data_IF_111172278098
#
_entry.id   IF_111172278098
#
_cell.length_a   1.000
_cell.length_b   1.000
_cell.length_c   1.000
_cell.angle_alpha   90.00
_cell.angle_beta   90.00
_cell.angle_gamma   90.00
#
_symmetry.space_group_name_H-M   'P 1'
#
loop_
_entity.id
_entity.type
_entity.pdbx_description
1 polymer ?
#
# COMPACT_ATOMS: atom_id res chain seq x y z
N UNK A 1 -5.22 30.80 13.45
CA UNK A 1 -5.28 28.98 12.86
C UNK A 1 -6.26 28.61 11.62
N UNK A 2 -5.25 29.62 10.71
CA UNK A 2 -6.22 29.64 9.24
C UNK A 2 -5.45 29.14 8.05
N UNK A 3 -4.40 28.34 8.42
CA UNK A 3 -3.72 28.28 7.16
C UNK A 3 -3.72 27.04 6.76
N UNK A 4 -3.91 25.86 7.76
CA UNK A 4 -3.91 24.50 7.26
C UNK A 4 -4.93 24.17 6.61
N UNK A 5 -6.42 24.69 6.59
CA UNK A 5 -7.32 24.14 5.76
C UNK A 5 -7.76 24.72 4.22
N UNK A 6 -6.82 25.48 4.07
CA UNK A 6 -6.73 26.08 2.51
C UNK A 6 -5.83 25.11 1.74
N UNK A 7 -4.69 25.18 1.94
CA UNK A 7 -3.60 23.74 1.13
C UNK A 7 -4.15 22.46 1.14
N UNK A 8 -5.01 22.29 2.14
CA UNK A 8 -5.85 20.98 1.96
C UNK A 8 -7.02 20.33 0.92
N UNK A 9 -7.66 21.64 0.71
CA UNK A 9 -8.61 21.83 -0.40
C UNK A 9 -8.03 21.44 -1.57
N UNK A 10 -6.68 22.13 -1.77
CA UNK A 10 -6.38 22.31 -3.47
C UNK A 10 -6.07 20.97 -3.56
N UNK A 11 -5.03 20.65 -2.49
CA UNK A 11 -4.54 18.83 -3.00
C UNK A 11 -5.91 18.32 -3.53
N UNK A 12 -6.37 17.96 -2.18
CA UNK A 12 -7.76 16.70 -3.02
C UNK A 12 -8.09 17.45 -4.04
N UNK A 13 -8.29 18.36 -4.34
CA UNK A 13 -8.79 18.78 -5.74
C UNK A 13 -8.15 18.58 -6.54
N UNK A 14 -7.29 18.31 -6.65
CA UNK A 14 -6.19 18.01 -7.68
C UNK A 14 -5.89 16.62 -8.10
N UNK A 15 -5.67 15.79 -7.09
CA UNK A 15 -5.46 14.23 -7.05
C UNK A 15 -7.15 13.78 -7.55
N UNK A 16 -7.76 14.12 -6.66
CA UNK A 16 -9.45 13.82 -7.33
C UNK A 16 -9.66 14.07 -8.86
N UNK A 17 -9.16 14.73 -9.65
CA UNK A 17 -9.09 14.93 -11.12
C UNK A 17 -8.05 13.98 -11.76
N UNK A 18 -7.37 13.14 -10.98
CA UNK A 18 -6.26 11.98 -11.95
C UNK A 18 -7.41 10.94 -11.51
N UNK A 19 -8.17 10.17 -10.69
CA UNK A 19 -8.90 9.28 -10.78
C UNK A 19 -9.94 9.48 -11.65
N UNK A 20 -10.65 8.06 -12.13
CA UNK A 20 -11.79 7.69 -12.87
C UNK A 20 -12.93 8.51 -12.41
N UNK A 21 -13.88 8.99 -12.83
CA UNK A 21 -15.44 9.39 -12.17
C UNK A 21 -16.01 8.24 -11.17
N UNK A 22 -15.85 6.93 -12.13
CA UNK A 22 -16.76 6.47 -11.34
C UNK A 22 -16.00 5.71 -9.86
N UNK A 23 -14.34 6.11 -9.72
CA UNK A 23 -13.95 6.07 -8.34
C UNK A 23 -14.34 7.43 -7.35
N UNK A 24 -14.51 8.57 -7.69
CA UNK A 24 -15.15 9.54 -6.94
C UNK A 24 -16.55 9.59 -7.02
N UNK A 25 -17.35 9.08 -7.86
CA UNK A 25 -18.87 8.65 -6.99
C UNK A 25 -18.91 7.77 -6.04
N UNK A 26 -17.64 6.80 -6.57
CA UNK A 26 -17.56 5.21 -4.92
C UNK A 26 -16.85 6.29 -3.96
N UNK A 27 -16.45 7.35 -3.78
CA UNK A 27 -15.98 7.94 -2.80
C UNK A 27 -17.02 8.63 -2.09
N UNK A 28 -17.86 9.37 -2.75
CA UNK A 28 -18.43 10.01 -2.47
C UNK A 28 -20.06 9.60 -1.53
N UNK A 29 -19.94 7.95 -2.17
CA UNK A 29 -21.34 7.02 -1.32
C UNK A 29 -19.99 6.33 -0.38
N UNK A 30 -18.89 5.81 -0.06
CA UNK A 30 -18.32 5.44 1.05
C UNK A 30 -18.20 6.64 1.97
N UNK A 31 -17.78 8.05 1.29
CA UNK A 31 -18.40 9.41 2.80
C UNK A 31 -19.84 9.13 3.67
N UNK A 32 -20.56 8.61 3.01
CA UNK A 32 -21.97 8.64 3.94
C UNK A 32 -22.02 7.15 4.58
N UNK A 33 -21.50 6.03 4.55
CA UNK A 33 -21.43 4.96 5.14
C UNK A 33 -20.60 5.31 6.39
N UNK A 34 -21.32 3.96 7.03
CA UNK A 34 -20.90 3.89 8.70
C UNK A 34 -20.78 2.89 9.25
N UNK A 35 -19.43 2.43 9.60
CA UNK A 35 -18.68 0.85 9.63
C UNK A 35 -18.47 0.73 11.03
N UNK A 36 -19.00 -0.51 11.68
CA UNK A 36 -19.14 -0.79 13.14
C UNK A 36 -17.27 -0.95 13.42
N UNK A 37 -16.75 -1.66 12.38
CA UNK A 37 -15.51 -2.42 12.62
C UNK A 37 -14.63 -1.08 13.12
N UNK A 38 -14.77 -0.01 12.65
CA UNK A 38 -14.01 1.27 12.72
C UNK A 38 -14.81 1.76 14.00
N UNK A 39 -15.27 1.57 14.46
CA UNK A 39 -15.97 1.96 16.03
C UNK A 39 -16.58 2.76 15.99
N UNK A 40 -17.63 3.48 14.86
CA UNK A 40 -18.31 4.61 14.26
C UNK A 40 -19.33 4.49 15.30
N UNK A 41 -19.91 5.18 16.46
CA UNK A 41 -20.99 5.32 16.95
C UNK A 41 -22.41 5.58 16.37
N UNK A 42 -22.30 6.26 15.10
CA UNK A 42 -23.84 6.59 14.35
C UNK A 42 -23.62 4.85 13.30
N UNK A 43 -22.92 4.27 13.75
CA UNK A 43 -22.86 2.76 12.76
C UNK A 43 -24.39 2.28 13.22
N UNK A 44 -24.82 1.56 12.27
CA UNK A 44 -26.43 0.48 12.83
C UNK A 44 -26.32 -0.85 12.28
N UNK A 45 -24.94 -1.04 12.07
CA UNK A 45 -24.31 -2.44 11.27
C UNK A 45 -25.56 -2.49 9.92
N UNK A 46 -25.57 -2.26 9.39
CA UNK A 46 -25.98 -2.28 7.81
C UNK A 46 -24.84 -2.04 6.71
N UNK A 47 -23.72 -1.38 6.97
CA UNK A 47 -22.97 -0.87 6.29
C UNK A 47 -22.23 -1.95 5.96
N UNK A 48 -21.22 -2.56 5.34
CA UNK A 48 -20.08 -3.59 5.27
C UNK A 48 -18.91 -2.83 4.92
N UNK A 49 -17.81 -3.12 5.93
CA UNK A 49 -16.38 -2.27 5.54
C UNK A 49 -15.72 -3.30 4.84
N UNK A 50 -15.95 -4.74 4.90
CA UNK A 50 -15.24 -5.94 3.97
C UNK A 50 -15.99 -5.37 2.57
N UNK A 51 -17.11 -5.62 2.19
CA UNK A 51 -17.67 -4.80 1.03
C UNK A 51 -17.40 -3.93 0.26
N UNK A 52 -17.00 -2.63 1.20
CA UNK A 52 -16.26 -1.26 0.50
C UNK A 52 -14.84 -1.28 0.32
N UNK A 53 -14.17 -2.20 1.20
CA UNK A 53 -12.97 -2.37 0.82
C UNK A 53 -12.52 -3.17 -0.36
N UNK A 54 -13.65 -4.39 -0.69
CA UNK A 54 -13.57 -5.07 -2.34
C UNK A 54 -14.27 -4.05 -3.22
N UNK A 55 -15.46 -3.36 -3.11
CA UNK A 55 -15.30 -2.60 -4.22
C UNK A 55 -14.57 -1.45 -4.37
N UNK A 56 -13.60 -0.94 -3.54
CA UNK A 56 -12.52 -0.07 -4.23
C UNK A 56 -11.48 -1.10 -4.70
N UNK A 57 -11.04 -1.76 -4.51
CA UNK A 57 -9.75 -2.99 -5.21
C UNK A 57 -10.19 -3.12 -6.20
N UNK A 58 -11.67 -3.58 -6.59
CA UNK A 58 -12.39 -3.83 -7.92
C UNK A 58 -12.17 -2.97 -8.84
N UNK A 59 -12.23 -1.44 -8.62
CA UNK A 59 -12.28 -0.58 -9.34
C UNK A 59 -10.76 -0.38 -9.56
N UNK A 60 -10.06 -0.41 -9.14
CA UNK A 60 -8.28 -0.09 -8.88
C UNK A 60 -7.93 -1.15 -10.37
N UNK A 61 -8.65 -2.42 -9.97
CA UNK A 61 -8.26 -3.71 -11.11
C UNK A 61 -8.61 -2.76 -13.04
N UNK A 62 -9.36 -1.95 -12.91
CA UNK A 62 -9.90 -1.43 -14.23
C UNK A 62 -9.05 -1.66 -15.56
N UNK A 63 -9.98 -2.25 -16.06
CA UNK A 63 -9.29 -2.53 -18.16
C UNK A 63 -7.81 -3.10 -18.54
N UNK A 64 -7.00 -2.65 -17.39
CA UNK A 64 -5.62 -3.61 -17.79
C UNK A 64 -5.09 -3.75 -16.85
N UNK A 65 -4.90 -5.46 -16.52
CA UNK A 65 -4.88 -6.30 -15.44
C UNK A 65 -2.78 -6.19 -14.98
N UNK A 66 -2.13 -6.00 -16.31
CA UNK A 66 -0.78 -5.68 -15.76
C UNK A 66 -0.45 -4.58 -15.17
N UNK A 67 -1.16 -3.35 -15.12
CA UNK A 67 -1.50 -1.90 -14.95
C UNK A 67 -1.70 -2.35 -13.09
N UNK A 68 -3.09 -2.56 -13.10
CA UNK A 68 -3.77 -3.14 -11.90
C UNK A 68 -2.99 -3.93 -11.06
N UNK A 69 -2.10 -4.72 -11.60
CA UNK A 69 -0.69 -5.35 -10.65
C UNK A 69 0.06 -4.51 -10.15
N UNK A 70 0.33 -3.90 -10.70
CA UNK A 70 1.59 -2.40 -10.07
C UNK A 70 0.92 -1.60 -9.48
N UNK A 71 -0.43 -1.34 -9.21
CA UNK A 71 -1.53 -0.58 -8.21
C UNK A 71 -1.01 -1.50 -7.00
N UNK A 72 -1.34 -2.51 -7.17
CA UNK A 72 -1.58 -3.48 -5.96
C UNK A 72 -0.08 -3.72 -5.69
N UNK A 73 1.00 -3.69 -6.21
CA UNK A 73 2.10 -3.92 -5.39
C UNK A 73 2.64 -2.37 -4.72
N UNK A 74 2.08 -0.98 -5.40
CA UNK A 74 2.16 0.05 -4.95
C UNK A 74 1.57 0.33 -3.81
N UNK A 75 0.09 0.21 -3.69
CA UNK A 75 -0.74 0.10 -2.49
C UNK A 75 -0.23 -0.65 -1.33
N UNK A 76 0.70 -1.64 -1.00
CA UNK A 76 1.11 -2.95 -0.36
C UNK A 76 2.61 -2.02 0.03
N UNK A 77 3.25 -1.32 -0.67
CA UNK A 77 4.56 -0.67 -0.69
C UNK A 77 3.75 0.58 0.80
N UNK A 78 3.08 1.30 0.37
CA UNK A 78 2.38 2.07 1.22
C UNK A 78 2.48 1.71 2.51
N UNK A 79 1.37 0.45 2.61
CA UNK A 79 0.18 0.18 3.80
C UNK A 79 1.60 -0.71 4.21
N UNK A 80 3.10 -1.35 3.92
CA UNK A 80 3.77 -1.98 4.91
C UNK A 80 4.47 -1.05 5.52
N UNK A 81 4.85 0.13 4.85
CA UNK A 81 5.37 1.71 5.48
C UNK A 81 5.28 1.98 6.72
N UNK A 82 3.54 1.97 6.26
CA UNK A 82 3.11 3.09 7.82
C UNK A 82 2.83 1.46 9.07
N UNK A 83 2.93 0.43 8.37
CA UNK A 83 2.99 -0.62 9.47
C UNK A 83 5.04 -1.01 9.93
N UNK A 84 5.36 -0.83 9.07
CA UNK A 84 7.14 -0.67 9.70
C UNK A 84 7.18 -0.24 11.35
N UNK A 85 7.03 0.97 11.66
CA UNK A 85 7.36 1.58 12.81
C UNK A 85 6.95 0.54 14.01
N UNK A 86 5.70 0.16 13.61
CA UNK A 86 5.25 -0.95 14.88
C UNK A 86 6.52 -1.83 15.05
N UNK A 87 7.08 -2.90 14.04
CA UNK A 87 7.88 -3.49 13.97
C UNK A 87 9.53 -2.97 14.57
N UNK A 88 9.71 -1.89 14.34
CA UNK A 88 11.31 -1.05 14.72
C UNK A 88 10.74 -0.44 16.35
N UNK A 89 9.49 -0.82 16.54
CA UNK A 89 9.31 -0.51 18.21
C UNK A 89 9.40 -1.37 18.86
N UNK A 90 9.48 -2.68 18.87
CA UNK A 90 9.47 -3.63 19.17
C UNK A 90 11.02 -4.74 18.86
N UNK A 91 11.41 -4.34 17.69
CA UNK A 91 12.88 -4.77 17.58
C UNK A 91 13.69 -3.71 16.25
N UNK A 92 14.50 -3.09 16.83
CA UNK A 92 14.92 -2.18 15.76
C UNK A 92 16.12 -2.09 15.19
N UNK A 93 16.45 -3.32 15.33
CA UNK A 93 17.47 -4.15 14.25
C UNK A 93 16.93 -4.91 13.33
N UNK A 94 15.49 -5.19 13.58
CA UNK A 94 14.72 -6.03 12.52
C UNK A 94 15.43 -5.63 11.08
N UNK A 95 15.56 -6.88 10.63
CA UNK A 95 15.50 -6.56 9.04
C UNK A 95 14.46 -6.94 8.07
N UNK A 96 13.16 -7.82 8.89
CA UNK A 96 12.16 -7.97 7.89
C UNK A 96 11.83 -6.97 7.21
N UNK A 97 11.02 -5.66 7.70
CA UNK A 97 10.88 -4.70 7.01
C UNK A 97 11.46 -4.27 5.79
N UNK A 98 12.62 -4.05 5.78
CA UNK A 98 13.84 -3.69 5.11
C UNK A 98 13.90 -4.59 3.83
N UNK A 99 13.61 -6.10 3.73
CA UNK A 99 13.43 -7.18 3.34
C UNK A 99 12.54 -7.33 2.32
N UNK A 100 11.18 -7.20 2.98
CA UNK A 100 10.10 -7.24 2.22
C UNK A 100 10.05 -6.04 1.17
N UNK A 101 10.58 -5.12 1.50
CA UNK A 101 10.34 -3.42 0.89
C UNK A 101 10.89 -3.82 -0.17
N UNK A 102 12.28 -4.26 -0.52
CA UNK A 102 13.54 -4.06 -1.08
C UNK A 102 12.61 -5.22 -1.97
N UNK A 103 12.35 -6.02 -1.70
CA UNK A 103 11.49 -7.60 -2.84
C UNK A 103 10.75 -6.85 -3.44
N UNK A 104 9.54 -6.46 -2.67
CA UNK A 104 8.37 -6.24 -3.42
C UNK A 104 9.05 -4.52 -4.71
N UNK A 105 10.00 -3.62 -3.95
CA UNK A 105 9.75 -2.54 -5.23
C UNK A 105 10.59 -3.57 -6.16
N UNK A 106 11.98 -4.49 -6.04
CA UNK A 106 12.82 -4.93 -6.97
C UNK A 106 11.65 -5.72 -7.93
N UNK A 107 10.61 -6.57 -7.20
CA UNK A 107 9.33 -6.95 -8.13
C UNK A 107 8.75 -6.04 -9.11
N UNK A 108 8.37 -4.47 -8.59
CA UNK A 108 7.61 -3.64 -9.10
C UNK A 108 8.24 -3.24 -10.50
N UNK A 109 9.63 -3.09 -10.15
CA UNK A 109 10.78 -2.45 -11.20
C UNK A 109 11.08 -3.42 -12.56
N UNK A 110 11.37 -4.47 -12.35
CA UNK A 110 11.63 -5.58 -12.93
C UNK A 110 10.27 -5.52 -14.03
N UNK A 111 9.08 -5.64 -13.10
CA UNK A 111 7.70 -6.11 -14.24
C UNK A 111 7.90 -4.95 -15.01
N UNK A 112 7.79 -3.64 -14.68
CA UNK A 112 8.02 -2.77 -15.53
C UNK A 112 8.73 -2.41 -16.72
N UNK A 113 9.92 -3.10 -16.54
CA UNK A 113 10.92 -3.55 -17.11
C UNK A 113 11.27 -4.56 -18.09
N UNK A 114 9.74 -5.47 -17.59
CA UNK A 114 9.50 -6.46 -18.67
C UNK A 114 10.49 -7.62 -18.13
N UNK A 115 11.43 -7.70 -17.13
CA UNK A 115 12.36 -8.56 -17.04
C UNK A 115 12.00 -9.92 -16.27
N UNK A 116 10.89 -9.46 -15.84
CA UNK A 116 10.16 -10.85 -14.92
C UNK A 116 8.53 -11.10 -15.23
N UNK A 117 8.14 -12.10 -15.49
CA UNK A 117 7.13 -12.83 -15.56
C UNK A 117 6.29 -13.42 -14.40
N UNK A 118 6.11 -12.47 -13.23
CA UNK A 118 5.39 -13.12 -11.79
C UNK A 118 4.34 -14.29 -12.12
N UNK A 119 3.35 -14.47 -13.00
CA UNK A 119 3.09 -15.92 -13.32
C UNK A 119 3.96 -17.56 -13.95
N UNK A 120 5.31 -16.78 -13.71
CA UNK A 120 5.85 -17.86 -13.45
C UNK A 120 6.77 -17.89 -12.18
N UNK A 121 6.03 -17.71 -11.09
CA UNK A 121 7.06 -17.49 -10.02
C UNK A 121 6.71 -19.43 -9.37
N UNK A 122 7.52 -19.97 -8.96
CA UNK A 122 7.58 -21.40 -8.74
C UNK A 122 6.98 -21.12 -7.05
N UNK A 123 5.50 -21.66 -6.69
CA UNK A 123 4.82 -21.98 -5.53
C UNK A 123 6.08 -22.23 -4.61
N UNK A 124 6.81 -23.80 -5.05
CA UNK A 124 7.45 -24.26 -3.77
C UNK A 124 8.88 -23.45 -3.48
N UNK A 125 8.64 -22.79 -4.50
CA UNK A 125 10.59 -21.59 -4.40
C UNK A 125 10.06 -20.38 -3.51
N UNK A 126 8.64 -20.03 -3.98
CA UNK A 126 8.20 -18.52 -3.17
C UNK A 126 8.23 -19.00 -1.56
N UNK A 127 7.19 -20.13 -1.64
CA UNK A 127 6.58 -20.38 -0.15
C UNK A 127 8.08 -20.94 0.80
N UNK A 128 9.17 -21.58 0.26
CA UNK A 128 10.77 -21.49 0.68
C UNK A 128 11.55 -20.21 0.75
N UNK A 129 11.61 -19.17 -0.23
CA UNK A 129 11.50 -17.91 0.27
C UNK A 129 10.74 -16.73 1.06
N UNK A 130 9.25 -17.41 0.99
CA UNK A 130 8.78 -16.68 2.54
C UNK A 130 9.29 -17.12 3.88
N UNK A 131 9.22 -18.84 3.87
CA UNK A 131 10.01 -19.48 5.02
C UNK A 131 11.29 -18.94 5.76
N UNK A 132 12.13 -18.92 4.51
CA UNK A 132 14.01 -18.11 5.05
C UNK A 132 13.81 -16.85 5.29
N UNK A 133 12.97 -15.73 4.88
CA UNK A 133 12.85 -14.34 5.28
C UNK A 133 12.23 -14.56 6.83
N UNK A 134 10.73 -15.33 7.11
CA UNK A 134 10.47 -15.49 8.32
C UNK A 134 11.20 -16.50 9.44
N UNK A 135 12.11 -17.03 8.96
CA UNK A 135 12.41 -17.99 9.88
C UNK A 135 13.35 -17.35 11.31
N UNK A 136 14.01 -15.99 10.85
CA UNK A 136 14.31 -15.22 12.12
C UNK A 136 13.81 -14.52 12.94
N UNK A 137 12.45 -14.68 12.65
CA UNK A 137 11.35 -13.65 13.68
C UNK A 137 11.06 -14.08 14.30
N UNK A 138 11.38 -15.30 15.30
CA UNK A 138 11.36 -15.69 16.69
C UNK A 138 11.76 -14.53 17.74
N UNK A 139 12.58 -13.51 17.10
CA UNK A 139 12.88 -12.38 18.18
C UNK A 139 12.07 -11.60 18.77
N UNK A 140 11.19 -11.15 18.01
CA UNK A 140 10.11 -10.30 18.34
C UNK A 140 9.48 -11.07 19.70
N UNK A 141 9.56 -11.99 19.64
CA UNK A 141 8.63 -13.06 20.75
C UNK A 141 9.15 -13.08 22.10
N UNK A 142 10.82 -13.05 22.08
CA UNK A 142 11.54 -12.68 23.48
C UNK A 142 11.40 -11.65 24.17
N UNK A 143 10.81 -10.92 23.23
CA UNK A 143 10.81 -9.40 24.15
C UNK A 143 9.05 -9.18 25.65
N UNK A 144 9.32 -9.64 26.31
CA UNK A 144 7.93 -9.55 27.45
C UNK A 144 6.84 -8.51 27.90
N UNK A 145 7.47 -7.54 27.02
CA UNK A 145 6.49 -6.03 27.06
C UNK A 145 5.95 -6.25 25.79
N UNK A 146 6.14 -6.78 24.71
CA UNK A 146 5.20 -7.01 23.43
C UNK A 146 3.80 -7.33 23.74
N UNK A 147 3.01 -6.16 23.33
CA UNK A 147 1.93 -6.85 23.17
C UNK A 147 2.13 -7.78 21.99
N UNK A 148 1.25 -8.88 22.05
CA UNK A 148 1.71 -9.95 21.45
C UNK A 148 0.68 -9.81 20.33
N UNK A 149 -0.53 -9.01 20.03
CA UNK A 149 -1.58 -8.47 18.97
C UNK A 149 -0.92 -7.72 18.16
N UNK A 150 -0.56 -6.32 18.52
CA UNK A 150 0.40 -5.94 17.44
C UNK A 150 1.54 -6.39 16.82
N UNK A 151 2.68 -7.07 17.65
CA UNK A 151 3.73 -7.70 16.88
C UNK A 151 2.99 -9.04 15.73
N UNK A 152 2.09 -9.66 16.26
CA UNK A 152 1.64 -10.70 15.13
C UNK A 152 0.35 -10.27 14.06
N UNK A 153 0.10 -9.27 14.46
CA UNK A 153 -0.92 -8.69 12.73
C UNK A 153 0.11 -7.93 12.02
N UNK A 154 1.00 -7.28 12.51
CA UNK A 154 2.04 -6.19 12.02
C UNK A 154 2.92 -7.27 11.21
N UNK A 155 3.49 -8.32 11.59
CA UNK A 155 3.97 -9.59 11.16
C UNK A 155 3.14 -10.21 10.11
N UNK A 156 1.73 -9.93 9.79
CA UNK A 156 1.06 -10.45 9.11
C UNK A 156 0.59 -9.68 8.16
N UNK A 157 1.05 -8.36 8.04
CA UNK A 157 0.50 -7.42 7.20
C UNK A 157 2.16 -7.72 6.69
N UNK A 158 3.13 -7.84 7.05
CA UNK A 158 4.39 -8.46 5.64
C UNK A 158 4.58 -9.62 5.54
N UNK A 159 3.58 -10.51 6.28
CA UNK A 159 3.24 -11.91 5.22
C UNK A 159 2.32 -11.97 4.11
N UNK A 160 1.37 -11.54 4.56
CA UNK A 160 0.39 -11.02 2.86
C UNK A 160 1.11 -10.00 2.00
N UNK A 161 2.12 -9.02 2.34
CA UNK A 161 2.46 -8.09 1.34
C UNK A 161 3.25 -9.31 0.37
N UNK A 162 4.09 -10.02 1.05
CA UNK A 162 4.82 -11.20 0.13
C UNK A 162 3.42 -11.92 -0.77
N UNK A 163 2.99 -12.54 -0.15
CA UNK A 163 1.39 -13.21 -1.24
C UNK A 163 1.37 -11.69 -2.38
N UNK A 164 1.32 -11.04 -2.12
CA UNK A 164 0.82 -9.53 -3.15
C UNK A 164 1.95 -9.71 -4.45
N UNK A 165 3.09 -10.76 -4.52
CA UNK A 165 4.03 -10.33 -5.42
C UNK A 165 2.86 -11.66 -6.44
N UNK A 166 2.11 -12.59 -5.61
CA UNK A 166 1.91 -13.81 -6.94
C UNK A 166 0.33 -12.49 -7.50
N UNK A 167 0.53 -12.21 -8.17
CA UNK A 167 -0.83 -11.27 -9.20
C UNK A 167 -2.29 -12.45 -8.75
N UNK A 168 -2.37 -13.58 -8.84
CA UNK A 168 -3.26 -14.10 -8.39
C UNK A 168 -3.54 -14.02 -6.89
N UNK A 169 -3.14 -13.76 -6.20
CA UNK A 169 -3.19 -13.97 -4.77
C UNK A 169 -3.51 -12.12 -4.02
N UNK A 170 -3.07 -11.16 -5.10
CA UNK A 170 -2.58 -10.19 -4.36
C UNK A 170 -3.71 -9.54 -4.18
N UNK A 171 -5.43 -9.15 -4.77
CA UNK A 171 -6.47 -8.78 -4.04
C UNK A 171 -6.82 -9.05 -2.78
N UNK A 172 -7.03 -10.52 -2.77
CA UNK A 172 -7.35 -11.30 -0.91
C UNK A 172 -6.18 -10.88 -0.40
N UNK A 173 -4.93 -10.86 -0.52
CA UNK A 173 -3.72 -10.02 0.36
C UNK A 173 -3.51 -9.21 0.58
N UNK A 174 -4.07 -7.94 0.17
CA UNK A 174 -4.19 -6.68 0.44
C UNK A 174 -5.48 -6.83 0.87
N UNK A 175 -6.45 -7.10 1.20
CA UNK A 175 -7.89 -7.48 2.12
C UNK A 175 -7.21 -7.79 3.46
N UNK A 176 -6.59 -8.49 3.45
CA UNK A 176 -5.90 -9.10 4.67
C UNK A 176 -5.06 -8.04 5.53
N UNK A 177 -4.39 -7.58 4.12
CA UNK A 177 -3.55 -6.38 5.01
C UNK A 177 -4.16 -5.36 5.77
N UNK A 178 -5.07 -4.71 5.10
CA UNK A 178 -6.17 -3.71 5.27
C UNK A 178 -7.06 -3.70 6.51
N UNK A 179 -7.38 -5.38 6.81
CA UNK A 179 -8.13 -5.91 7.90
C UNK A 179 -7.08 -5.52 9.27
N UNK A 180 -5.71 -6.05 9.27
CA UNK A 180 -5.03 -5.78 10.38
C UNK A 180 -4.95 -4.59 10.34
N UNK A 181 -4.60 -3.92 9.51
CA UNK A 181 -4.46 -2.41 9.67
C UNK A 181 -5.44 -1.69 10.19
N UNK A 182 -6.72 -1.61 9.26
CA UNK A 182 -7.71 -0.98 9.67
C UNK A 182 -8.95 -1.38 10.68
N UNK A 183 -8.74 -3.06 11.28
CA UNK A 183 -9.52 -3.31 12.26
C UNK A 183 -8.83 -4.40 13.35
N UNK A 184 -7.79 -4.27 13.20
CA UNK A 184 -6.26 -4.51 14.02
C UNK A 184 -5.98 -3.33 14.89
N UNK A 185 -4.38 -3.98 15.39
CA UNK A 185 -3.99 -3.08 16.00
C UNK A 185 -1.99 -3.18 15.19
N UNK A 186 -2.06 -3.68 14.36
CA UNK A 186 -0.85 -3.65 13.01
C UNK A 186 0.36 -2.16 12.82
N UNK A 187 -1.00 -1.34 13.05
CA UNK A 187 -0.60 0.29 13.15
C UNK A 187 -0.07 0.55 14.91
N UNK A 188 1.05 0.97 15.17
CA UNK A 188 1.15 1.22 16.10
C UNK A 188 1.26 3.04 16.90
N UNK A 189 0.77 3.49 18.01
CA UNK A 189 0.28 2.33 19.46
C UNK A 189 -1.91 2.57 19.05
N UNK A 190 -1.45 1.58 17.81
CA UNK A 190 -3.00 1.03 18.34
C UNK A 190 -4.59 1.60 17.47
N UNK A 191 -5.72 1.14 17.80
CA UNK A 191 -7.22 1.30 17.21
C UNK A 191 -7.36 3.08 17.29
N UNK A 192 -7.16 3.97 17.97
CA UNK A 192 -7.21 5.77 18.01
C UNK A 192 -7.24 5.74 16.23
N UNK A 193 -8.41 6.87 15.94
CA UNK A 193 -8.28 6.93 14.24
C UNK A 193 -8.80 6.06 13.48
N UNK A 194 -9.36 5.36 13.76
CA UNK A 194 -9.48 3.86 12.74
C UNK A 194 -10.41 4.76 11.49
N UNK A 195 -11.45 5.63 11.78
CA UNK A 195 -11.54 6.14 10.59
C UNK A 195 -10.94 7.62 9.91
N UNK A 196 -9.93 7.88 10.86
CA UNK A 196 -9.28 8.57 9.75
C UNK A 196 -8.03 8.09 9.55
N UNK A 197 -7.85 6.40 9.62
CA UNK A 197 -7.12 5.80 8.61
C UNK A 197 -7.37 5.46 7.80
N UNK A 198 -8.82 5.11 7.87
CA UNK A 198 -9.58 4.63 6.66
C UNK A 198 -9.97 5.84 5.61
N UNK A 199 -10.20 7.41 6.20
CA UNK A 199 -10.65 8.17 5.23
C UNK A 199 -8.89 8.63 4.06
N UNK A 200 -7.90 8.45 5.15
CA UNK A 200 -6.61 8.47 4.66
C UNK A 200 -6.31 7.28 3.66
N UNK A 201 -6.60 5.90 3.79
CA UNK A 201 -6.32 4.79 3.14
C UNK A 201 -7.07 5.32 1.76
N UNK A 202 -8.05 5.93 1.47
CA UNK A 202 -9.18 6.21 0.72
C UNK A 202 -8.66 7.10 -0.23
N UNK A 203 -8.63 8.12 0.68
CA UNK A 203 -8.29 9.11 -0.18
C UNK A 203 -6.78 9.98 -0.62
N UNK A 204 -6.16 9.56 0.13
CA UNK A 204 -4.77 9.38 -0.48
C UNK A 204 -4.03 8.75 -0.73
N UNK A 205 -4.04 7.21 -0.39
CA UNK A 205 -3.39 5.91 -0.60
C UNK A 205 -3.87 5.23 -1.84
N UNK A 206 -5.25 5.20 -1.85
CA UNK A 206 -6.07 4.81 -3.14
C UNK A 206 -5.80 5.33 -4.48
N UNK A 207 -6.03 6.82 -4.73
CA UNK A 207 -5.49 7.74 -5.53
C UNK A 207 -4.21 7.83 -5.93
N UNK A 208 -3.40 7.87 -5.17
CA UNK A 208 -1.93 7.64 -5.18
C UNK A 208 -1.16 6.51 -5.94
N UNK A 209 -2.01 4.84 -5.28
CA UNK A 209 -1.80 3.95 -6.24
C UNK A 209 -2.48 4.01 -7.51
N UNK A 210 -3.27 4.50 -7.54
CA UNK A 210 -4.07 4.15 -9.05
C UNK A 210 -3.06 5.00 -10.10
N UNK A 211 -2.11 5.72 -9.40
CA UNK A 211 -1.45 6.77 -10.24
C UNK A 211 0.57 6.44 -10.13
N UNK A 212 0.52 5.33 -9.17
CA UNK A 212 2.13 5.15 -9.21
C UNK A 212 2.96 5.69 -8.59
N UNK A 213 1.85 6.96 -7.59
CA UNK A 213 2.76 8.46 -7.24
C UNK A 213 2.95 8.32 -5.58
N UNK A 214 3.85 8.93 -4.79
CA UNK A 214 3.69 8.74 -3.20
C UNK A 214 2.11 9.39 -3.09
N UNK A 215 1.60 8.90 -1.67
CA UNK A 215 0.51 9.45 -0.77
C UNK A 215 1.11 11.34 -0.71
N UNK A 216 0.31 11.75 0.01
CA UNK A 216 0.33 13.35 0.34
C UNK A 216 1.12 13.12 1.47
N UNK A 217 1.07 12.26 2.45
CA UNK A 217 1.41 11.99 3.75
C UNK A 217 1.52 10.50 3.82
N UNK A 218 2.04 10.40 5.12
CA UNK A 218 1.74 8.65 5.46
C UNK A 218 1.22 9.00 6.88
N UNK A 219 -0.16 8.24 6.94
CA UNK A 219 0.02 8.31 8.33
C UNK A 219 0.86 7.85 9.21
N UNK A 220 0.72 8.69 10.39
CA UNK A 220 1.66 7.98 11.77
C UNK A 220 0.86 8.70 12.67
N UNK A 221 0.70 7.93 13.64
CA UNK A 221 0.00 7.44 14.88
C UNK A 221 0.78 9.29 15.70
N UNK A 222 -0.16 10.35 16.17
CA UNK A 222 -0.22 11.49 16.48
C UNK A 222 1.11 11.40 17.72
N UNK A 223 0.79 10.54 18.37
CA UNK A 223 1.21 10.16 19.59
C UNK A 223 3.25 9.84 19.76
N UNK A 224 3.48 9.08 18.72
CA UNK A 224 4.99 8.95 18.38
C UNK A 224 5.79 9.98 18.72
N UNK A 225 7.33 9.93 19.39
CA UNK A 225 7.77 11.11 19.37
C UNK A 225 9.02 11.54 18.22
N UNK A 226 8.86 10.44 17.49
CA UNK A 226 9.46 10.76 16.16
C UNK A 226 9.18 10.80 14.97
N UNK A 227 7.77 10.76 15.13
CA UNK A 227 6.63 11.13 13.69
C UNK A 227 6.90 11.70 12.60
N UNK A 228 7.60 12.96 12.76
CA UNK A 228 8.21 13.62 11.86
C UNK A 228 9.44 13.12 11.21
N UNK A 229 10.20 12.57 11.49
CA UNK A 229 10.95 11.87 10.80
C UNK A 229 11.00 10.27 10.36
N UNK A 230 9.99 9.56 11.36
CA UNK A 230 9.52 8.76 10.88
C UNK A 230 8.26 9.17 8.58
N UNK A 231 7.76 9.92 9.00
CA UNK A 231 7.22 10.79 8.07
C UNK A 231 8.21 10.88 6.76
N UNK A 232 8.95 11.71 7.00
CA UNK A 232 10.22 12.18 6.07
C UNK A 232 10.84 10.82 5.30
N UNK A 233 11.62 10.02 6.63
CA UNK A 233 11.86 8.78 5.50
C UNK A 233 11.26 7.79 4.39
N UNK A 234 9.66 7.69 5.42
CA UNK A 234 9.05 6.76 3.96
C UNK A 234 8.62 7.85 2.93
N UNK A 235 8.06 9.11 3.14
CA UNK A 235 7.77 10.33 1.71
C UNK A 235 9.45 9.86 1.00
N UNK A 236 10.73 10.08 1.56
CA UNK A 236 11.89 10.16 0.78
C UNK A 236 11.96 8.84 -0.40
N UNK A 237 11.23 7.81 0.29
CA UNK A 237 11.97 6.00 0.11
C UNK A 237 10.70 6.16 -1.25
N UNK A 238 9.65 6.57 -1.03
CA UNK A 238 8.59 6.19 -2.07
C UNK A 238 8.97 7.37 -3.39
N UNK A 239 8.89 8.85 -2.93
CA UNK A 239 9.19 9.46 -4.32
C UNK A 239 10.60 9.28 -4.72
N UNK A 240 11.72 8.29 -4.31
CA UNK A 240 12.92 7.33 -5.07
C UNK A 240 12.48 6.79 -5.82
N UNK A 241 11.66 6.04 -5.40
CA UNK A 241 10.41 4.52 -6.14
C UNK A 241 10.27 4.74 -7.26
N UNK A 242 9.04 6.01 -6.73
CA UNK A 242 8.00 6.77 -7.78
C UNK A 242 9.19 7.20 -9.13
N UNK A 243 10.23 8.60 -8.94
CA UNK A 243 10.71 9.02 -9.92
C UNK A 243 11.99 7.41 -10.89
N UNK A 244 12.13 6.29 -10.07
CA UNK A 244 12.53 5.99 -10.75
C UNK A 244 11.55 4.61 -11.75
N UNK A 245 10.23 4.39 -10.92
CA UNK A 245 9.32 3.52 -11.82
C UNK A 245 9.05 4.58 -13.02
N UNK A 246 8.55 5.98 -13.11
CA UNK A 246 8.28 6.95 -14.14
C UNK A 246 9.52 6.97 -14.86
N UNK A 247 10.59 7.19 -14.77
CA UNK A 247 11.61 7.03 -16.07
C UNK A 247 11.73 5.48 -16.28
N UNK A 248 11.48 4.94 -16.15
CA UNK A 248 11.33 3.53 -16.33
C UNK A 248 10.38 3.53 -17.44
N UNK A 249 8.84 3.90 -16.78
CA UNK A 249 7.87 3.94 -17.89
C UNK A 249 8.28 4.38 -19.22
N UNK A 250 8.51 6.12 -18.88
CA UNK A 250 8.79 6.45 -20.14
C UNK A 250 10.10 6.68 -21.10
N UNK A 251 11.07 6.06 -20.77
CA UNK A 251 11.79 4.79 -21.76
C UNK A 251 11.57 3.58 -22.60
N UNK A 252 10.17 3.51 -21.79
CA UNK A 252 9.94 2.05 -22.43
C UNK A 252 8.49 2.25 -23.00
N UNK A 253 8.07 3.92 -23.25
CA UNK A 253 6.80 4.44 -24.25
C UNK A 253 7.80 5.31 -25.19
N UNK A 254 9.06 5.90 -25.30
CA UNK A 254 9.64 6.11 -26.09
C UNK A 254 10.62 5.03 -27.12
N UNK A 255 11.02 4.17 -26.90
CA UNK A 255 11.46 2.58 -27.24
C UNK A 255 10.15 2.56 -28.46
N UNK A 256 9.10 2.09 -27.98
CA UNK A 256 7.59 1.57 -28.62
C UNK A 256 7.59 2.61 -29.85
N UNK A 257 7.81 4.20 -29.43
CA UNK A 257 6.83 5.17 -30.60
C UNK A 257 8.70 4.92 -31.34
N UNK A 258 9.57 4.81 -31.31
CA UNK A 258 10.58 4.80 -32.12
C UNK A 258 10.47 3.26 -33.16
N UNK A 259 10.01 2.43 -32.44
CA UNK A 259 9.95 0.52 -33.38
C UNK A 259 8.38 1.05 -34.08
N UNK A 260 7.67 1.77 -33.79
CA UNK A 260 6.49 1.78 -34.68
C UNK A 260 7.34 2.82 -35.54
N UNK A 261 7.58 4.25 -35.63
CA UNK A 261 8.31 5.10 -36.42
C UNK A 261 8.92 4.48 -37.48
N UNK A 262 9.92 3.37 -37.60
CA UNK A 262 11.19 2.34 -37.88
C UNK A 262 10.11 1.42 -39.33
N UNK A 263 9.03 0.83 -38.05
CA UNK A 263 8.24 -0.23 -39.48
C UNK A 263 7.67 0.42 -40.09
N UNK A 264 7.11 2.09 -40.25
CA UNK A 264 6.58 2.70 -40.98
C UNK A 264 7.83 3.23 -42.20
N UNK A 265 8.80 3.45 -41.63
CA UNK A 265 10.02 4.17 -42.73
C UNK A 265 10.32 2.76 -43.48
N UNK A 266 10.40 1.69 -42.69
CA UNK A 266 10.18 0.10 -43.78
C UNK A 266 9.95 -0.05 -44.28
N UNK A 267 8.86 0.25 -44.87
CA UNK A 267 7.62 -0.72 -45.56
C UNK A 267 7.13 0.25 -47.15
#
# INVERSE_FOLDING_TARGET
MKIKSIQNRNYTQEVLNIIPEEMQLLFSQIKLEHYEELYEPEADGTDSLQDTLKKVLELIQHKDKKLAYYRYLWMTLILILVVEPTLEYYDSNNLLPKQVINLISSVLQNNINSKINTKIIDNDAFDKLITEIFKSHESYFQNKEASFQEINEALDVFYNAMKVIKDDQSVEAILEILYDCLEGYAIFPGSYGRRELFDWWLLDVVPASYNLLPPESFYVVEGLENKEEIRLRQTRLLNQLSSQVWDDISKNLISKEEKTLSVIISS
#
